data_IF_388018923310
#
_entry.id   IF_388018923310
#
_cell.length_a   1.000
_cell.length_b   1.000
_cell.length_c   1.000
_cell.angle_alpha   90.00
_cell.angle_beta   90.00
_cell.angle_gamma   90.00
#
_symmetry.space_group_name_H-M   'P 1'
#
loop_
_entity.id
_entity.type
_entity.pdbx_description
1 polymer ?
#
# COMPACT_ATOMS: atom_id res chain seq x y z
N UNK A 1 -6.20 -3.59 -13.30
CA UNK A 1 -5.99 -4.34 -12.43
C UNK A 1 -5.47 -5.89 -12.88
N UNK A 2 -3.80 -6.15 -12.48
CA UNK A 2 -3.25 -7.29 -13.14
C UNK A 2 -4.04 -8.33 -12.05
N UNK A 3 -4.42 -9.53 -12.62
CA UNK A 3 -4.97 -11.14 -12.18
C UNK A 3 -5.29 -12.08 -13.36
N UNK A 4 -4.99 -13.03 -13.05
CA UNK A 4 -5.79 -14.21 -14.06
C UNK A 4 -7.48 -14.53 -13.71
N UNK A 5 -7.57 -14.11 -12.44
CA UNK A 5 -9.29 -14.68 -11.78
C UNK A 5 -9.96 -13.76 -12.03
N UNK A 6 -10.86 -13.64 -13.36
CA UNK A 6 -11.95 -13.02 -13.98
C UNK A 6 -12.75 -12.64 -12.65
N UNK A 7 -13.42 -13.77 -11.85
CA UNK A 7 -14.13 -13.83 -10.51
C UNK A 7 -13.40 -12.15 -9.75
N UNK A 8 -12.46 -12.68 -8.91
CA UNK A 8 -11.62 -11.54 -8.39
C UNK A 8 -11.78 -9.87 -9.10
N UNK A 9 -11.44 -9.75 -10.10
CA UNK A 9 -11.75 -9.08 -10.94
C UNK A 9 -13.26 -8.03 -10.84
N UNK A 10 -13.76 -9.11 -11.34
CA UNK A 10 -15.62 -8.41 -11.11
C UNK A 10 -15.95 -7.96 -9.44
N UNK A 11 -15.46 -8.99 -8.58
CA UNK A 11 -15.80 -8.31 -7.15
C UNK A 11 -15.26 -6.87 -6.76
N UNK A 12 -13.88 -6.86 -7.39
CA UNK A 12 -12.91 -5.33 -7.29
C UNK A 12 -13.77 -4.47 -7.90
N UNK A 13 -14.42 -4.64 -9.06
CA UNK A 13 -14.91 -3.88 -9.96
C UNK A 13 -16.29 -3.37 -9.25
N UNK A 14 -16.90 -4.18 -8.88
CA UNK A 14 -18.73 -4.15 -8.46
C UNK A 14 -18.49 -3.32 -7.02
N UNK A 15 -17.28 -2.97 -6.21
CA UNK A 15 -16.73 -2.79 -5.20
C UNK A 15 -17.15 -0.65 -5.62
N UNK A 16 -16.58 -0.20 -6.64
CA UNK A 16 -16.21 1.37 -7.45
C UNK A 16 -18.13 1.11 -7.86
N UNK A 17 -18.29 2.77 -7.52
CA UNK A 17 -19.80 2.87 -8.21
C UNK A 17 -19.88 3.12 -9.21
N UNK A 18 -21.24 2.75 -10.16
CA UNK A 18 -21.40 2.30 -11.17
C UNK A 18 -20.95 2.69 -12.34
N UNK A 19 -20.97 4.20 -12.14
CA UNK A 19 -20.28 5.36 -13.32
C UNK A 19 -18.36 5.59 -12.90
N UNK A 20 -17.97 4.76 -12.28
CA UNK A 20 -16.25 4.30 -12.05
C UNK A 20 -16.16 3.07 -12.49
N UNK A 21 -17.03 2.35 -12.15
CA UNK A 21 -16.79 0.72 -12.95
C UNK A 21 -15.82 0.20 -14.36
N UNK A 22 -16.20 1.52 -15.08
CA UNK A 22 -15.38 1.73 -16.56
C UNK A 22 -13.63 1.51 -16.50
N UNK A 23 -13.41 2.38 -15.73
CA UNK A 23 -12.22 3.07 -15.46
C UNK A 23 -11.12 1.65 -14.66
N UNK A 24 -11.71 0.71 -14.25
CA UNK A 24 -11.32 -0.73 -13.94
C UNK A 24 -10.72 -1.42 -14.73
N UNK A 25 -9.97 -2.10 -15.76
CA UNK A 25 -9.64 -2.94 -16.66
C UNK A 25 -9.08 -4.18 -16.07
N UNK A 26 -9.22 -5.61 -16.76
CA UNK A 26 -8.66 -6.29 -16.58
C UNK A 26 -7.35 -6.57 -17.30
N UNK A 27 -6.40 -7.13 -16.73
CA UNK A 27 -4.99 -7.15 -17.63
C UNK A 27 -4.26 -8.82 -17.15
N UNK A 28 -4.16 -9.61 -17.65
CA UNK A 28 -3.29 -10.83 -17.67
C UNK A 28 -2.19 -10.45 -17.81
N UNK A 29 -1.23 -9.47 -18.03
CA UNK A 29 0.08 -9.30 -18.65
C UNK A 29 0.48 -8.03 -17.95
N UNK A 30 1.78 -8.09 -17.42
CA UNK A 30 2.07 -6.61 -17.40
C UNK A 30 2.91 -6.00 -18.83
N UNK A 31 2.60 -6.51 -19.75
CA UNK A 31 2.84 -5.67 -20.78
C UNK A 31 1.50 -4.37 -21.17
N UNK A 32 0.95 -4.97 -20.83
CA UNK A 32 -0.28 -4.40 -20.65
C UNK A 32 -0.32 -2.64 -20.28
N UNK A 33 0.34 -2.82 -19.36
CA UNK A 33 0.87 -1.64 -18.60
C UNK A 33 2.03 -0.55 -19.45
N UNK A 34 2.64 -1.31 -20.41
CA UNK A 34 3.46 -0.20 -20.93
C UNK A 34 3.97 0.99 -21.19
N UNK A 35 2.50 1.73 -20.77
CA UNK A 35 2.09 3.12 -21.73
C UNK A 35 1.86 3.73 -20.15
N UNK A 36 2.01 2.96 -19.20
CA UNK A 36 1.50 3.81 -17.63
C UNK A 36 2.86 4.01 -16.63
N UNK A 37 2.78 5.29 -16.26
CA UNK A 37 3.88 5.91 -15.33
C UNK A 37 3.69 5.73 -13.88
N UNK A 38 2.64 5.31 -13.26
CA UNK A 38 2.41 5.19 -11.92
C UNK A 38 1.70 3.58 -12.00
N UNK A 39 2.79 3.12 -11.16
CA UNK A 39 2.34 1.37 -10.71
C UNK A 39 2.03 1.26 -9.76
N UNK A 40 0.93 0.58 -9.28
CA UNK A 40 0.28 0.59 -7.79
C UNK A 40 0.85 -1.26 -7.70
N UNK A 41 1.67 -2.01 -6.57
CA UNK A 41 2.47 -2.60 -6.37
C UNK A 41 1.91 -3.63 -5.21
N UNK A 42 1.15 -4.15 -5.41
CA UNK A 42 0.97 -4.89 -4.09
C UNK A 42 1.42 -6.47 -3.55
N UNK A 43 2.19 -6.75 -4.82
CA UNK A 43 2.83 -7.97 -4.56
C UNK A 43 4.34 -8.19 -5.46
N UNK A 44 5.18 -8.84 -4.82
CA UNK A 44 6.74 -8.79 -5.09
C UNK A 44 6.98 -9.06 -6.78
N UNK A 45 7.94 -8.14 -7.33
CA UNK A 45 7.86 -8.32 -8.93
C UNK A 45 8.88 -8.51 -9.08
N UNK A 46 9.41 -9.34 -10.28
CA UNK A 46 11.42 -9.22 -10.66
C UNK A 46 11.72 -8.08 -11.37
N UNK A 47 12.89 -7.95 -11.47
CA UNK A 47 13.40 -7.39 -12.50
C UNK A 47 12.84 -7.03 -13.96
N UNK A 48 12.57 -8.46 -14.34
CA UNK A 48 11.85 -8.68 -15.83
C UNK A 48 10.79 -8.29 -16.20
N UNK A 49 9.81 -8.39 -15.13
CA UNK A 49 8.28 -7.69 -14.68
C UNK A 49 8.33 -6.36 -14.99
N UNK A 50 9.78 -5.71 -13.76
CA UNK A 50 9.26 -4.29 -13.89
C UNK A 50 9.80 -3.70 -14.94
N UNK A 51 11.04 -4.37 -16.39
CA UNK A 51 10.99 -3.98 -17.46
C UNK A 51 10.13 -3.83 -18.44
N UNK A 52 8.57 -4.04 -17.73
CA UNK A 52 6.99 -4.00 -18.70
C UNK A 52 6.85 -2.46 -18.48
N UNK A 53 7.42 -1.36 -17.61
CA UNK A 53 7.00 -0.60 -17.19
C UNK A 53 8.12 0.65 -18.44
N UNK A 54 7.23 1.86 -19.00
CA UNK A 54 8.09 2.90 -19.58
C UNK A 54 9.16 3.66 -18.70
N UNK A 55 10.12 4.29 -19.26
CA UNK A 55 11.27 5.09 -18.67
C UNK A 55 10.23 6.15 -17.67
N UNK A 56 10.48 6.83 -16.44
CA UNK A 56 10.14 7.66 -15.70
C UNK A 56 9.02 7.09 -14.47
N UNK A 57 8.70 5.69 -15.37
CA UNK A 57 7.66 5.22 -14.10
C UNK A 57 8.20 5.44 -12.70
N UNK A 58 6.56 5.57 -11.91
CA UNK A 58 6.82 5.70 -10.60
C UNK A 58 5.85 4.86 -9.86
N UNK A 59 6.81 3.36 -8.77
CA UNK A 59 5.97 2.46 -8.14
C UNK A 59 5.86 2.81 -6.92
N UNK A 60 4.20 2.77 -6.95
CA UNK A 60 4.00 2.09 -5.65
C UNK A 60 3.67 1.42 -4.64
N UNK A 61 4.83 1.13 -3.92
CA UNK A 61 4.53 -0.17 -3.56
C UNK A 61 3.97 -0.27 -1.56
N UNK A 62 3.43 -1.39 -1.80
CA UNK A 62 3.08 -1.22 -0.50
C UNK A 62 3.33 -3.01 0.02
N UNK A 63 3.85 -3.91 -1.07
CA UNK A 63 4.38 -5.07 -0.42
C UNK A 63 5.27 -5.22 0.82
N UNK A 64 5.43 -6.35 1.61
CA UNK A 64 6.89 -6.17 2.21
C UNK A 64 7.50 -7.67 1.82
N UNK A 65 8.37 -8.19 1.48
CA UNK A 65 9.36 -7.07 1.74
C UNK A 65 9.48 -5.81 0.16
N UNK A 66 10.01 -5.02 0.34
CA UNK A 66 9.79 -3.90 -0.69
C UNK A 66 10.55 -4.62 -2.35
N UNK A 67 10.36 -3.96 -3.23
CA UNK A 67 10.51 -4.72 -4.59
C UNK A 67 11.57 -3.84 -4.55
N UNK A 68 13.25 -4.90 -5.43
CA UNK A 68 14.26 -4.52 -5.53
C UNK A 68 13.85 -3.27 -6.68
N UNK A 69 14.83 -2.17 -6.06
CA UNK A 69 14.80 -0.86 -7.01
C UNK A 69 15.61 -0.97 -8.27
N UNK A 70 15.30 -1.65 -9.22
CA UNK A 70 16.14 -2.32 -10.62
C UNK A 70 16.36 -1.47 -11.65
N UNK A 71 15.31 -0.65 -12.10
CA UNK A 71 15.11 0.61 -13.06
C UNK A 71 15.82 1.67 -12.53
N UNK A 72 17.22 2.46 -13.02
CA UNK A 72 17.82 3.76 -12.99
C UNK A 72 16.76 4.50 -13.32
N UNK A 73 15.91 4.49 -14.31
CA UNK A 73 15.16 5.15 -14.94
C UNK A 73 13.96 5.37 -14.54
N UNK A 74 13.45 4.92 -13.40
CA UNK A 74 12.23 4.91 -12.77
C UNK A 74 12.42 4.96 -11.39
N UNK A 75 11.70 5.56 -10.22
CA UNK A 75 11.30 5.79 -8.63
C UNK A 75 10.86 5.05 -7.99
N UNK A 76 10.96 4.20 -7.08
CA UNK A 76 10.35 3.63 -6.07
C UNK A 76 9.79 4.09 -4.65
N UNK A 77 8.45 4.32 -4.66
CA UNK A 77 7.67 4.72 -3.09
C UNK A 77 8.54 3.43 -2.52
N UNK A 78 8.62 4.65 -0.81
CA UNK A 78 9.22 3.90 0.32
C UNK A 78 7.61 3.06 1.14
N UNK A 79 7.81 1.66 1.81
CA UNK A 79 6.81 1.48 2.33
C UNK A 79 6.26 2.76 3.26
N UNK A 80 5.78 2.36 3.65
CA UNK A 80 4.47 2.86 4.65
C UNK A 80 5.10 2.74 6.24
N UNK A 81 5.23 4.08 6.72
CA UNK A 81 6.26 3.75 8.30
C UNK A 81 5.76 4.62 9.15
N UNK A 82 5.38 4.58 10.44
CA UNK A 82 4.99 5.28 11.41
C UNK A 82 6.19 5.46 12.83
N UNK A 83 6.91 6.20 13.15
CA UNK A 83 7.58 6.95 14.38
C UNK A 83 6.46 5.98 15.69
N UNK A 84 6.81 5.72 16.39
CA UNK A 84 6.00 5.29 18.24
C UNK A 84 6.47 6.56 18.66
N UNK A 85 5.54 6.74 20.13
CA UNK A 85 5.78 7.12 21.59
C UNK A 85 7.07 6.74 21.81
N UNK A 86 7.83 8.26 22.64
CA UNK A 86 9.29 7.69 22.76
C UNK A 86 9.44 7.08 24.41
N UNK A 87 8.48 6.31 24.51
CA UNK A 87 8.10 5.36 25.67
C UNK A 87 8.22 3.90 25.45
N UNK A 88 8.30 4.14 23.96
CA UNK A 88 8.50 2.62 23.78
C UNK A 88 10.17 2.49 23.40
N UNK A 89 10.31 1.19 24.01
CA UNK A 89 11.95 0.73 24.49
C UNK A 89 12.72 0.41 23.14
N UNK A 90 11.84 0.57 22.01
CA UNK A 90 12.73 0.37 20.60
C UNK A 90 13.64 1.27 20.35
N UNK A 91 14.93 0.74 20.48
CA UNK A 91 15.80 1.79 19.35
C UNK A 91 16.14 2.37 18.30
N UNK A 92 15.21 2.52 17.47
CA UNK A 92 14.97 2.80 16.13
C UNK A 92 13.48 4.10 16.27
N UNK A 93 13.00 3.44 17.13
CA UNK A 93 11.64 4.28 17.49
C UNK A 93 10.63 4.57 16.14
N UNK A 94 11.13 3.42 14.84
CA UNK A 94 10.04 3.31 13.98
C UNK A 94 9.74 2.21 13.55
N UNK A 95 7.89 2.07 13.12
CA UNK A 95 8.15 1.01 12.56
C UNK A 95 7.29 0.90 10.88
N UNK A 96 6.95 -0.02 10.08
CA UNK A 96 5.92 -0.36 9.32
C UNK A 96 4.58 0.17 10.25
N UNK A 97 4.12 0.99 9.28
CA UNK A 97 2.41 1.41 9.32
C UNK A 97 1.73 0.21 9.80
N UNK A 98 1.88 -0.77 9.47
CA UNK A 98 1.18 -2.18 9.66
C UNK A 98 0.88 -2.84 10.86
N UNK A 99 2.26 -2.74 11.73
CA UNK A 99 2.48 -3.09 13.09
C UNK A 99 2.26 -1.72 13.63
N UNK A 100 2.28 -0.32 13.27
CA UNK A 100 1.59 0.48 14.12
C UNK A 100 0.30 0.64 14.24
N UNK A 101 -0.74 -0.12 13.40
CA UNK A 101 -1.72 0.06 13.32
C UNK A 101 -2.40 -1.15 14.28
N UNK A 102 -1.71 -2.32 14.21
CA UNK A 102 -1.41 -3.41 15.25
C UNK A 102 -1.96 -2.51 16.87
N UNK A 103 -0.44 -1.78 16.94
CA UNK A 103 -0.47 -1.26 18.17
C UNK A 103 -1.50 0.16 18.57
N UNK A 104 -2.26 0.19 17.82
CA UNK A 104 -3.21 1.17 17.68
C UNK A 104 -4.78 0.50 17.95
N UNK A 105 -4.90 -0.57 17.61
CA UNK A 105 -5.79 -1.39 17.74
C UNK A 105 -5.78 -2.07 18.90
N UNK A 106 -4.79 -2.21 19.16
CA UNK A 106 -5.20 -2.95 20.97
C UNK A 106 -5.27 -1.63 21.81
N UNK A 107 -4.58 -0.33 21.45
CA UNK A 107 -4.94 0.38 22.56
C UNK A 107 -6.21 1.15 22.49
N UNK A 108 -7.04 1.27 21.66
CA UNK A 108 -7.90 1.45 21.05
C UNK A 108 -9.50 0.66 21.96
N UNK A 109 -8.65 -0.39 21.97
CA UNK A 109 -9.07 -2.12 23.02
C UNK A 109 -10.57 -2.24 21.57
N UNK A 110 -10.10 -2.46 20.18
CA UNK A 110 -10.97 -2.49 19.03
C UNK A 110 -10.96 -3.96 19.08
N UNK A 111 -12.37 -4.87 18.47
CA UNK A 111 -12.29 -6.31 18.94
C UNK A 111 -12.55 -6.38 17.53
N UNK A 112 -13.23 -6.02 16.47
CA UNK A 112 -12.92 -6.50 15.03
C UNK A 112 -11.73 -6.83 14.68
N UNK A 113 -11.57 -7.66 13.26
CA UNK A 113 -10.43 -8.46 12.78
C UNK A 113 -9.95 -6.98 11.78
N UNK A 114 -8.64 -6.78 12.23
CA UNK A 114 -7.65 -6.52 11.23
C UNK A 114 -7.00 -7.25 9.69
N UNK A 115 -7.65 -8.34 9.50
CA UNK A 115 -6.72 -9.20 8.40
C UNK A 115 -7.99 -8.92 6.98
N UNK A 116 -8.39 -8.58 6.40
CA UNK A 116 -9.39 -8.75 4.88
C UNK A 116 -9.20 -7.30 4.15
N UNK A 117 -10.50 -7.22 3.53
CA UNK A 117 -10.67 -6.40 2.61
C UNK A 117 -10.81 -4.36 3.79
N UNK A 118 -9.99 -3.85 3.97
CA UNK A 118 -9.40 -2.18 4.48
C UNK A 118 -11.50 -2.25 3.87
N UNK A 119 -11.68 -1.48 5.44
CA UNK A 119 -12.78 -0.80 5.74
C UNK A 119 -12.68 0.93 5.29
N UNK A 120 -12.76 1.18 4.41
CA UNK A 120 -12.20 2.65 3.86
C UNK A 120 -12.97 3.59 4.87
N UNK A 121 -14.06 3.57 5.35
CA UNK A 121 -14.67 4.92 6.33
C UNK A 121 -14.51 4.69 7.52
N UNK A 122 -13.18 4.20 7.78
CA UNK A 122 -12.29 3.86 8.90
C UNK A 122 -11.38 4.33 8.59
N UNK A 123 -10.70 4.78 7.39
CA UNK A 123 -9.04 5.18 7.30
C UNK A 123 -9.06 6.96 8.01
N UNK A 124 -9.80 7.67 8.58
CA UNK A 124 -9.60 8.78 9.11
C UNK A 124 -9.89 8.58 10.54
N UNK A 125 -10.74 7.58 11.17
CA UNK A 125 -10.80 6.84 12.14
C UNK A 125 -9.76 6.27 13.10
N UNK A 126 -9.00 5.86 12.25
CA UNK A 126 -7.98 5.38 12.98
C UNK A 126 -6.56 5.73 12.45
N UNK A 127 -6.41 7.03 11.78
CA UNK A 127 -5.44 7.91 11.79
C UNK A 127 -5.70 9.08 12.81
N UNK A 128 -6.67 9.66 13.03
CA UNK A 128 -6.91 10.20 14.35
C UNK A 128 -6.50 9.28 15.83
N UNK A 129 -7.18 8.37 15.92
CA UNK A 129 -6.65 7.16 16.76
C UNK A 129 -5.12 7.21 17.00
N UNK A 130 -4.19 6.52 15.80
CA UNK A 130 -2.83 6.44 15.96
C UNK A 130 -2.21 8.19 16.51
N UNK A 131 -2.48 9.10 15.87
CA UNK A 131 -1.85 10.40 16.07
C UNK A 131 -2.60 11.29 17.90
N UNK A 132 -3.57 10.54 18.04
CA UNK A 132 -3.85 10.62 19.78
C UNK A 132 -2.75 9.88 20.40
N UNK A 133 -2.25 8.61 19.62
CA UNK A 133 -1.59 7.91 20.90
C UNK A 133 0.14 8.17 20.74
N UNK A 134 0.42 9.32 19.84
CA UNK A 134 1.27 9.95 19.38
C UNK A 134 2.03 9.22 18.60
N UNK A 135 1.48 8.33 17.64
CA UNK A 135 2.12 7.07 16.70
C UNK A 135 1.92 8.34 15.72
N UNK A 136 2.96 8.50 14.72
CA UNK A 136 3.10 9.74 13.95
C UNK A 136 3.45 9.41 12.37
N UNK A 137 4.03 9.87 11.04
CA UNK A 137 3.93 9.46 10.30
C UNK A 137 5.60 9.65 10.40
N UNK A 138 6.30 8.91 9.35
CA UNK A 138 7.95 9.33 9.63
C UNK A 138 7.93 10.44 7.91
N UNK A 139 8.69 11.62 8.69
CA UNK A 139 8.91 13.02 7.87
C UNK A 139 10.03 12.26 6.86
N UNK A 140 10.11 12.70 5.73
CA UNK A 140 11.30 12.63 4.79
C UNK A 140 12.13 13.34 4.94
N UNK A 141 12.06 14.34 6.38
CA UNK A 141 13.22 15.55 6.09
C UNK A 141 13.57 16.06 8.07
N UNK A 142 13.57 14.36 8.40
CA UNK A 142 14.37 15.02 9.57
C UNK A 142 15.77 13.90 9.47
#
# INVERSE_FOLDING_TARGET
MLTLSSERFEKVQMEAPVGFQSYLVQVTKYQAARNCKTWIVGKWITPREQSSAPPGTHFHQFVVPPILSFRRDCTYGELAAMKLPDDYTMGRGVVHACHAGGVVHLLEGWTHHEVGAIDVDRIDLVWEAALKHGVKPVNNQD
#
